data_IF_094180133968
#
_entry.id   IF_094180133968
#
_cell.length_a   1.000
_cell.length_b   1.000
_cell.length_c   1.000
_cell.angle_alpha   90.00
_cell.angle_beta   90.00
_cell.angle_gamma   90.00
#
_symmetry.space_group_name_H-M   'P 1'
#
loop_
_entity.id
_entity.type
_entity.pdbx_description
1 polymer ?
#
# COMPACT_ATOMS: atom_id res chain seq x y z
N UNK A 1 -39.35 -54.71 -60.24
CA UNK A 1 -38.84 -53.93 -60.74
C UNK A 1 -38.26 -53.23 -59.45
N UNK A 2 -37.41 -52.63 -58.98
CA UNK A 2 -36.75 -51.64 -57.99
C UNK A 2 -37.27 -50.48 -57.68
N UNK A 3 -37.55 -50.11 -56.59
CA UNK A 3 -36.96 -48.85 -55.99
C UNK A 3 -36.86 -48.85 -54.20
N UNK A 4 -35.58 -49.05 -53.77
CA UNK A 4 -35.31 -48.97 -52.10
C UNK A 4 -34.85 -47.18 -52.45
N UNK A 5 -35.54 -46.56 -51.83
CA UNK A 5 -35.42 -45.17 -51.32
C UNK A 5 -35.18 -44.63 -49.96
N UNK A 6 -33.77 -44.43 -49.35
CA UNK A 6 -33.54 -44.10 -48.68
C UNK A 6 -33.27 -42.21 -48.81
N UNK A 7 -33.15 -41.51 -47.90
CA UNK A 7 -32.32 -40.34 -47.36
C UNK A 7 -31.33 -40.46 -46.29
N UNK A 8 -30.69 -41.19 -45.92
CA UNK A 8 -28.91 -40.01 -46.32
C UNK A 8 -28.55 -39.77 -44.92
N UNK A 9 -28.29 -39.65 -44.07
CA UNK A 9 -27.14 -39.43 -43.12
C UNK A 9 -26.79 -38.03 -43.22
N UNK A 10 -26.98 -36.38 -42.82
CA UNK A 10 -26.12 -35.47 -43.31
C UNK A 10 -26.05 -35.09 -41.74
N UNK A 11 -24.86 -35.68 -40.68
CA UNK A 11 -23.25 -34.73 -40.74
C UNK A 11 -23.91 -33.28 -41.03
N UNK A 12 -23.89 -32.57 -40.25
CA UNK A 12 -23.15 -31.20 -39.87
C UNK A 12 -23.71 -30.39 -39.30
N UNK A 13 -23.07 -30.73 -37.84
CA UNK A 13 -22.23 -29.42 -37.26
C UNK A 13 -23.13 -28.14 -36.88
N UNK A 14 -24.48 -28.23 -36.09
CA UNK A 14 -24.96 -27.13 -35.04
C UNK A 14 -24.20 -26.73 -33.97
N UNK A 15 -22.60 -26.84 -34.15
CA UNK A 15 -21.69 -25.95 -33.38
C UNK A 15 -22.27 -24.36 -33.46
N UNK A 16 -23.08 -24.45 -32.93
CA UNK A 16 -23.27 -23.08 -32.71
C UNK A 16 -22.09 -22.62 -31.86
N UNK A 17 -21.70 -21.71 -32.56
CA UNK A 17 -20.40 -20.80 -32.00
C UNK A 17 -20.69 -19.94 -30.80
N UNK A 18 -20.45 -20.48 -29.79
CA UNK A 18 -20.40 -19.82 -28.03
C UNK A 18 -19.61 -19.01 -28.57
N UNK A 19 -19.55 -17.65 -29.43
CA UNK A 19 -19.14 -16.44 -28.99
C UNK A 19 -19.03 -16.57 -27.57
N UNK A 20 -18.23 -16.32 -26.97
CA UNK A 20 -17.57 -16.03 -25.89
C UNK A 20 -17.50 -14.79 -26.10
N UNK A 21 -17.78 -13.42 -26.20
CA UNK A 21 -17.43 -12.18 -26.39
C UNK A 21 -16.76 -11.91 -24.99
N UNK A 22 -15.46 -12.46 -24.85
CA UNK A 22 -14.64 -12.23 -23.87
C UNK A 22 -14.74 -10.51 -23.82
N UNK A 23 -15.39 -10.44 -23.19
CA UNK A 23 -15.61 -8.74 -22.35
C UNK A 23 -14.27 -8.69 -21.49
N UNK A 24 -12.95 -8.19 -21.46
CA UNK A 24 -12.50 -7.86 -21.40
C UNK A 24 -12.36 -6.61 -20.93
N UNK A 25 -13.25 -6.74 -20.59
CA UNK A 25 -13.56 -4.65 -19.37
C UNK A 25 -12.20 -4.29 -18.93
N UNK A 26 -11.42 -3.33 -19.05
CA UNK A 26 -9.68 -3.30 -18.47
C UNK A 26 -10.05 -3.33 -17.46
N UNK A 27 -9.55 -4.23 -16.43
CA UNK A 27 -9.43 -4.51 -15.00
C UNK A 27 -8.64 -3.35 -14.66
N UNK A 28 -9.73 -2.27 -13.90
CA UNK A 28 -9.00 -1.22 -13.61
C UNK A 28 -8.68 -1.58 -12.71
N UNK A 29 -7.05 -1.49 -12.62
CA UNK A 29 -6.35 -1.67 -11.43
C UNK A 29 -6.63 -0.27 -10.50
N UNK A 30 -7.33 -0.94 -9.41
CA UNK A 30 -7.59 -0.17 -8.32
C UNK A 30 -6.32 -0.30 -7.36
N UNK A 31 -5.40 0.33 -8.08
CA UNK A 31 -3.81 0.70 -6.75
C UNK A 31 -4.46 1.74 -5.73
N UNK A 32 -4.71 0.92 -4.81
CA UNK A 32 -5.16 1.58 -3.45
C UNK A 32 -4.84 2.84 -3.01
N UNK A 33 -5.34 3.68 -3.06
CA UNK A 33 -4.77 5.05 -2.47
C UNK A 33 -4.14 4.64 -1.32
N UNK A 34 -3.27 5.09 -0.76
CA UNK A 34 -2.09 4.79 0.57
C UNK A 34 -3.16 5.49 1.24
N UNK A 35 -4.02 5.15 2.14
CA UNK A 35 -4.70 5.91 3.57
C UNK A 35 -4.06 6.01 4.19
N UNK A 36 -4.23 7.24 4.88
CA UNK A 36 -3.42 7.71 6.43
C UNK A 36 -4.37 6.82 7.66
N UNK A 37 -4.29 5.51 7.65
CA UNK A 37 -5.25 4.59 8.66
C UNK A 37 -4.31 3.99 10.25
N UNK A 38 -2.88 3.77 9.75
CA UNK A 38 -2.09 3.29 10.26
C UNK A 38 -1.51 3.79 11.51
N UNK A 39 -2.46 3.78 12.93
CA UNK A 39 -1.63 4.13 14.49
C UNK A 39 -0.07 3.91 14.40
N UNK A 40 1.03 4.79 14.75
CA UNK A 40 2.30 4.27 15.45
C UNK A 40 2.32 5.32 15.99
N UNK A 41 3.88 4.90 16.82
CA UNK A 41 4.54 5.67 18.25
C UNK A 41 5.91 6.01 17.85
N UNK A 42 6.52 7.17 17.40
CA UNK A 42 7.64 7.57 17.27
C UNK A 42 8.67 6.92 18.23
N UNK A 43 9.69 6.68 18.01
CA UNK A 43 10.62 6.10 18.78
C UNK A 43 12.02 6.73 18.31
N UNK A 44 12.99 7.67 18.57
CA UNK A 44 14.34 7.58 18.63
C UNK A 44 15.20 6.66 18.45
N UNK A 45 16.13 6.38 17.66
CA UNK A 45 17.30 4.97 18.03
C UNK A 45 18.65 5.57 17.85
N UNK A 46 19.51 5.17 18.58
CA UNK A 46 20.99 6.14 18.47
C UNK A 46 21.57 6.33 17.61
N UNK A 47 21.72 7.72 17.52
CA UNK A 47 22.53 7.85 15.85
C UNK A 47 21.37 8.41 14.99
N UNK A 48 20.56 9.58 15.68
CA UNK A 48 19.48 10.47 14.74
C UNK A 48 18.79 9.48 13.82
N UNK A 49 18.45 8.50 14.03
CA UNK A 49 17.36 7.51 13.70
C UNK A 49 16.04 8.06 14.17
N UNK A 50 15.07 7.21 13.10
CA UNK A 50 13.70 6.99 13.92
C UNK A 50 12.87 5.81 13.47
N UNK A 51 12.65 5.07 14.29
CA UNK A 51 11.67 4.01 14.14
C UNK A 51 9.84 4.03 14.43
N UNK A 52 8.98 4.11 13.46
CA UNK A 52 7.93 3.77 13.58
C UNK A 52 6.79 2.71 14.64
N UNK A 53 6.97 2.23 15.59
CA UNK A 53 6.22 1.24 15.74
C UNK A 53 4.59 1.33 15.75
N UNK A 54 4.25 0.34 15.02
CA UNK A 54 2.94 0.09 14.94
C UNK A 54 2.10 -0.68 15.54
N UNK A 55 0.89 -0.45 16.04
CA UNK A 55 -0.16 -1.35 16.53
C UNK A 55 -0.06 -2.52 17.27
N UNK A 56 0.80 -3.23 16.02
CA UNK A 56 0.59 -4.70 15.64
C UNK A 56 2.15 -5.31 16.45
N UNK A 57 3.19 -4.53 16.70
CA UNK A 57 4.38 -4.73 17.44
C UNK A 57 4.98 -4.10 15.74
N UNK A 58 5.23 -4.58 14.68
CA UNK A 58 5.98 -3.61 13.45
C UNK A 58 6.70 -2.80 13.84
N UNK A 59 8.26 -2.58 13.55
CA UNK A 59 8.60 -1.76 12.97
C UNK A 59 8.74 -0.84 11.99
N UNK A 60 9.03 0.16 11.75
CA UNK A 60 9.22 0.93 9.95
C UNK A 60 10.20 2.03 10.51
N UNK A 61 11.15 1.76 9.79
CA UNK A 61 12.07 2.93 9.38
C UNK A 61 12.06 3.25 8.32
N UNK A 62 11.69 4.93 8.56
CA UNK A 62 11.70 6.05 7.58
C UNK A 62 12.32 5.99 6.42
N UNK A 63 12.25 6.01 5.44
CA UNK A 63 13.19 6.69 4.37
C UNK A 63 13.69 8.20 4.31
N UNK A 64 12.67 9.25 4.69
CA UNK A 64 13.21 10.57 4.85
C UNK A 64 12.70 11.10 6.09
N UNK A 65 14.15 10.78 6.49
CA UNK A 65 14.08 11.51 7.55
C UNK A 65 15.10 12.81 7.79
N UNK A 66 15.15 14.20 8.22
CA UNK A 66 15.85 14.57 8.00
C UNK A 66 15.58 15.46 9.64
N UNK A 67 16.85 16.63 10.22
CA UNK A 67 16.78 17.29 11.30
C UNK A 67 17.19 18.52 10.99
N UNK A 68 15.83 19.32 11.87
CA UNK A 68 15.85 20.89 11.36
C UNK A 68 16.71 21.73 12.84
N UNK A 69 17.06 22.70 12.94
CA UNK A 69 17.66 23.25 14.07
C UNK A 69 17.19 25.03 14.29
N UNK A 70 16.17 24.97 15.20
CA UNK A 70 15.54 26.36 14.92
C UNK A 70 17.01 27.57 15.25
N UNK A 71 16.65 28.99 15.44
CA UNK A 71 17.27 29.44 15.68
C UNK A 71 17.59 29.78 17.60
N UNK A 72 17.41 28.25 18.17
CA UNK A 72 17.12 28.60 19.72
C UNK A 72 18.17 27.56 19.91
N UNK A 73 18.81 26.44 18.53
CA UNK A 73 19.50 25.83 18.39
C UNK A 73 19.22 24.28 19.08
N UNK A 74 17.72 24.04 18.68
CA UNK A 74 16.97 23.07 19.41
C UNK A 74 16.63 22.16 17.94
N UNK A 75 17.39 21.03 17.89
CA UNK A 75 17.16 20.32 17.07
C UNK A 75 15.93 19.38 17.13
N UNK A 76 14.86 19.26 16.19
CA UNK A 76 13.74 18.81 15.64
C UNK A 76 14.15 17.40 14.38
N UNK A 77 13.28 16.27 14.59
CA UNK A 77 13.50 15.33 14.16
C UNK A 77 12.53 15.78 13.07
N UNK A 78 12.31 15.21 11.87
CA UNK A 78 11.17 15.39 10.60
C UNK A 78 11.13 14.23 10.25
N UNK A 79 10.10 13.26 10.12
CA UNK A 79 9.39 12.50 9.05
C UNK A 79 8.67 13.40 7.62
N UNK A 80 9.16 13.09 6.27
CA UNK A 80 8.96 13.56 5.64
C UNK A 80 7.70 15.32 5.60
N UNK A 81 8.98 16.08 6.43
CA UNK A 81 8.43 17.60 6.76
C UNK A 81 7.55 17.77 7.69
N UNK A 82 7.22 16.34 8.47
CA UNK A 82 6.04 16.34 9.66
C UNK A 82 7.02 16.44 10.69
N UNK A 83 7.10 17.26 11.65
CA UNK A 83 8.15 17.01 12.93
C UNK A 83 7.22 16.66 13.95
N UNK A 84 8.52 15.27 14.38
CA UNK A 84 7.95 14.50 15.53
C UNK A 84 8.68 14.50 16.59
N UNK A 85 8.04 14.16 18.01
CA UNK A 85 8.90 13.70 18.80
C UNK A 85 8.89 12.31 19.46
N UNK A 86 9.64 12.06 20.62
CA UNK A 86 9.55 11.06 21.34
C UNK A 86 8.31 10.52 21.81
N UNK A 87 8.15 9.12 21.39
CA UNK A 87 6.63 8.67 22.25
C UNK A 87 5.53 9.14 21.37
N UNK A 88 5.43 10.21 20.57
CA UNK A 88 4.19 10.78 19.71
C UNK A 88 3.64 9.72 19.39
N UNK A 89 2.18 9.43 19.07
CA UNK A 89 1.33 8.98 18.60
C UNK A 89 1.03 9.61 17.31
N UNK A 90 0.93 9.06 16.04
CA UNK A 90 0.77 9.10 14.52
C UNK A 90 0.28 8.35 14.28
N UNK A 91 -0.80 9.24 13.23
CA UNK A 91 -1.43 7.88 11.86
C UNK A 91 -0.55 8.54 10.78
N UNK A 92 -0.18 6.81 9.86
CA UNK A 92 0.83 7.17 8.73
C UNK A 92 0.18 6.00 8.24
N UNK A 93 0.49 6.77 6.72
CA UNK A 93 0.53 5.39 5.32
C UNK A 93 1.96 5.57 4.98
N UNK A 94 1.89 4.60 4.41
CA UNK A 94 2.63 4.01 3.86
C UNK A 94 2.88 2.88 2.63
N UNK A 95 3.84 2.86 1.50
CA UNK A 95 4.06 1.37 1.16
C UNK A 95 4.34 0.12 1.90
N UNK A 96 3.80 -0.54 1.78
CA UNK A 96 4.56 -2.20 2.36
C UNK A 96 5.65 -2.48 1.08
N UNK A 97 7.01 -2.52 1.28
CA UNK A 97 7.66 -2.39 0.51
C UNK A 97 7.33 -4.14 -0.27
N UNK A 98 7.19 -4.24 -1.51
CA UNK A 98 6.80 -5.31 -2.29
C UNK A 98 8.11 -6.31 -1.97
N UNK A 99 8.62 -6.76 -1.40
CA UNK A 99 9.09 -7.60 -1.26
C UNK A 99 10.77 -8.41 -2.00
N UNK A 100 11.22 -6.48 -2.32
CA UNK A 100 12.28 -6.23 -3.19
C UNK A 100 13.37 -6.09 -2.05
N UNK A 101 14.29 -7.52 -1.45
CA UNK A 101 15.26 -7.48 -0.67
C UNK A 101 16.20 -6.01 -0.74
N UNK A 102 16.61 -5.54 0.57
CA UNK A 102 17.29 -4.49 0.92
C UNK A 102 17.32 -3.24 1.26
N UNK A 103 15.83 -2.96 1.34
CA UNK A 103 15.28 -1.27 2.02
C UNK A 103 14.96 -1.44 3.28
N UNK A 104 15.93 -1.67 4.35
CA UNK A 104 15.65 -1.23 5.39
C UNK A 104 14.82 -0.09 5.64
N UNK A 105 14.91 1.07 5.15
CA UNK A 105 13.51 1.72 5.20
C UNK A 105 12.48 1.71 4.21
N UNK A 106 11.48 2.64 5.00
CA UNK A 106 9.81 2.09 4.82
C UNK A 106 9.57 3.80 3.69
N UNK A 107 9.15 4.23 2.56
CA UNK A 107 8.44 5.65 2.38
C UNK A 107 7.14 5.54 3.11
N UNK A 108 6.98 6.94 3.75
CA UNK A 108 5.80 7.09 4.07
C UNK A 108 5.35 8.18 3.74
N UNK A 109 4.34 7.99 3.22
CA UNK A 109 3.07 8.57 1.82
C UNK A 109 2.32 9.88 2.69
N UNK A 110 2.12 9.77 3.76
CA UNK A 110 1.55 10.74 4.30
C UNK A 110 1.58 10.08 6.49
N UNK A 111 1.35 11.27 7.18
CA UNK A 111 1.41 11.60 8.49
C UNK A 111 0.62 12.54 8.85
N UNK A 112 -0.26 12.26 9.99
CA UNK A 112 -1.58 12.83 10.49
C UNK A 112 -0.88 12.92 12.12
N UNK A 113 -0.89 13.76 12.78
CA UNK A 113 -0.34 14.31 14.44
C UNK A 113 -1.93 13.96 14.70
N UNK A 114 -1.92 12.61 15.81
CA UNK A 114 -2.96 12.65 17.12
C UNK A 114 -2.77 13.72 18.17
N UNK A 115 -3.59 14.46 17.90
CA UNK A 115 -3.25 16.10 19.02
C UNK A 115 -2.85 15.65 20.37
N UNK A 116 -1.61 16.02 20.43
CA UNK A 116 -0.86 15.70 22.06
C UNK A 116 -1.68 16.05 23.34
N UNK A 117 -1.80 14.61 24.20
CA UNK A 117 -2.58 14.64 25.21
C UNK A 117 -1.86 15.87 26.12
N UNK A 118 -2.30 17.05 26.13
CA UNK A 118 -2.24 18.11 27.12
C UNK A 118 -2.46 17.11 28.66
N UNK A 119 -1.54 16.84 29.17
CA UNK A 119 -1.58 16.80 30.35
C UNK A 119 -2.01 17.37 31.50
N UNK A 120 -3.32 17.46 32.28
CA UNK A 120 -4.10 18.42 32.80
C UNK A 120 -3.57 18.25 33.98
#
# INVERSE_FOLDING_TARGET
MKKISAPVSSIVMLLLLSVFTSCGEPEDIVIPQNTCDTMATVHYESGSDIQLILEDGRVLTPANISAITNEKGETNLEISGFAVKEGQQIIVGYEPANQAKNSKKTDINCIVGVGAKIPF
#
